data_IF_020204602173
#
_entry.id   IF_020204602173
#
_cell.length_a   1.000
_cell.length_b   1.000
_cell.length_c   1.000
_cell.angle_alpha   90.00
_cell.angle_beta   90.00
_cell.angle_gamma   90.00
#
_symmetry.space_group_name_H-M   'P 1'
#
loop_
_entity.id
_entity.type
_entity.pdbx_description
1 polymer ?
#
# COMPACT_ATOMS: atom_id res chain seq x y z
N UNK A 1 -6.64 27.13 -15.97
CA UNK A 1 -7.22 26.20 -14.97
C UNK A 1 -8.19 27.31 -13.81
N UNK A 2 -7.94 28.83 -13.87
CA UNK A 2 -9.03 29.76 -13.76
C UNK A 2 -10.07 29.71 -14.53
N UNK A 3 -10.67 28.68 -15.41
CA UNK A 3 -11.61 28.71 -16.34
C UNK A 3 -13.07 27.82 -16.08
N UNK A 4 -12.38 26.67 -14.99
CA UNK A 4 -13.29 25.53 -14.47
C UNK A 4 -13.67 26.46 -12.85
N UNK A 5 -12.98 27.18 -12.27
CA UNK A 5 -13.65 27.76 -11.02
C UNK A 5 -14.75 28.52 -10.86
N UNK A 6 -15.11 29.01 -11.92
CA UNK A 6 -16.03 30.21 -11.85
C UNK A 6 -17.33 29.47 -12.53
N UNK A 7 -17.51 28.13 -12.94
CA UNK A 7 -18.73 27.75 -13.48
C UNK A 7 -19.11 26.86 -12.16
N UNK A 8 -19.13 26.67 -11.27
CA UNK A 8 -19.70 25.59 -10.13
C UNK A 8 -19.55 26.63 -8.92
N UNK A 9 -20.83 26.24 -7.87
CA UNK A 9 -20.84 26.84 -6.94
C UNK A 9 -19.90 26.01 -5.55
N UNK A 10 -19.29 24.40 -5.55
CA UNK A 10 -18.61 23.54 -5.42
C UNK A 10 -18.60 22.42 -5.76
N UNK A 11 -16.83 21.67 -6.03
CA UNK A 11 -17.24 20.10 -6.36
C UNK A 11 -16.24 19.65 -5.41
N UNK A 12 -16.56 18.37 -5.29
CA UNK A 12 -15.45 17.23 -4.11
C UNK A 12 -15.29 16.55 -4.92
N UNK A 13 -13.51 16.42 -4.56
CA UNK A 13 -12.69 15.64 -5.73
C UNK A 13 -12.55 14.60 -4.64
N UNK A 14 -13.04 13.24 -5.06
CA UNK A 14 -12.46 11.68 -4.72
C UNK A 14 -11.58 11.33 -4.88
N UNK A 15 -10.81 11.76 -5.69
CA UNK A 15 -9.70 11.03 -6.41
C UNK A 15 -9.16 11.45 -7.43
N UNK A 16 -7.38 11.96 -7.27
CA UNK A 16 -6.77 12.27 -8.41
C UNK A 16 -5.91 11.16 -8.89
N UNK A 17 -5.57 11.14 -10.01
CA UNK A 17 -4.72 9.79 -10.60
C UNK A 17 -4.04 10.68 -11.41
N UNK A 18 -2.54 10.30 -11.24
CA UNK A 18 -1.38 10.60 -12.54
C UNK A 18 -1.46 9.67 -13.58
N UNK A 19 -2.06 9.60 -14.78
CA UNK A 19 -1.83 8.44 -15.77
C UNK A 19 -0.72 8.38 -16.12
N UNK A 20 0.04 9.94 -16.44
CA UNK A 20 1.77 9.77 -17.30
C UNK A 20 2.85 10.67 -16.61
N UNK A 21 3.70 10.78 -16.64
CA UNK A 21 4.96 11.29 -16.14
C UNK A 21 4.08 12.66 -16.33
N UNK A 22 4.57 13.80 -14.75
CA UNK A 22 4.02 14.78 -14.55
C UNK A 22 5.58 15.52 -14.03
N UNK A 23 5.64 16.70 -14.79
CA UNK A 23 7.23 17.45 -14.62
C UNK A 23 6.58 17.76 -12.57
N UNK A 24 7.36 17.57 -12.15
CA UNK A 24 7.57 18.01 -10.62
C UNK A 24 6.29 19.38 -10.14
N UNK A 25 6.68 20.57 -11.28
CA UNK A 25 6.04 21.93 -10.79
C UNK A 25 4.63 21.56 -11.18
N UNK A 26 4.45 20.92 -12.31
CA UNK A 26 2.97 20.20 -12.10
C UNK A 26 1.67 19.56 -11.18
N UNK A 27 3.18 18.32 -11.12
CA UNK A 27 2.52 17.75 -10.01
C UNK A 27 2.46 18.27 -8.63
N UNK A 28 2.95 19.00 -8.23
CA UNK A 28 3.04 20.23 -7.19
C UNK A 28 1.48 20.84 -6.86
N UNK A 29 1.39 21.53 -8.41
CA UNK A 29 0.38 22.40 -8.70
C UNK A 29 -0.56 21.73 -8.92
N UNK A 30 -0.78 20.69 -9.33
CA UNK A 30 -2.13 19.96 -8.83
C UNK A 30 -2.19 19.41 -7.49
N UNK A 31 -1.54 19.44 -6.52
CA UNK A 31 -1.42 18.79 -5.06
C UNK A 31 -1.76 19.86 -4.68
N UNK A 32 -1.42 21.33 -5.46
CA UNK A 32 -1.77 22.34 -4.05
C UNK A 32 -3.66 23.03 -4.37
N UNK A 33 -3.99 22.20 -5.69
CA UNK A 33 -4.95 22.75 -6.14
C UNK A 33 -6.09 21.52 -5.43
N UNK A 34 -5.42 19.91 -5.40
CA UNK A 34 -6.58 19.29 -5.38
C UNK A 34 -5.94 17.98 -4.00
N UNK A 35 -4.98 18.75 -3.37
CA UNK A 35 -3.62 17.74 -2.47
C UNK A 35 -5.02 17.68 -1.50
N UNK A 36 -6.34 18.25 -1.26
CA UNK A 36 -7.44 17.12 -0.32
C UNK A 36 -8.53 16.38 -0.82
N UNK A 37 -8.31 15.51 -2.29
CA UNK A 37 -8.72 14.58 -2.20
C UNK A 37 -8.07 13.49 -1.41
N UNK A 38 -9.16 12.18 -1.36
CA UNK A 38 -9.35 11.34 0.06
C UNK A 38 -7.91 10.14 -0.68
N UNK A 39 -8.04 9.82 -1.77
CA UNK A 39 -7.28 9.44 -2.98
C UNK A 39 -6.37 10.10 -3.77
N UNK A 40 -5.35 9.26 -3.33
CA UNK A 40 -4.48 9.67 -4.81
C UNK A 40 -3.29 8.61 -5.51
N UNK A 41 -3.30 8.54 -6.45
CA UNK A 41 -3.02 7.34 -7.58
C UNK A 41 -2.08 7.94 -8.43
N UNK A 42 -0.60 7.08 -8.65
CA UNK A 42 0.62 7.84 -9.38
C UNK A 42 0.98 5.92 -10.41
N UNK A 43 0.66 6.17 -11.68
CA UNK A 43 0.87 4.96 -12.34
C UNK A 43 2.47 5.18 -12.54
N UNK A 44 3.00 6.32 -12.52
CA UNK A 44 4.67 6.06 -13.32
C UNK A 44 5.72 6.57 -12.10
N UNK A 45 7.04 6.02 -11.98
CA UNK A 45 7.90 5.87 -11.34
C UNK A 45 8.35 7.27 -11.11
N UNK A 46 8.73 8.08 -12.03
CA UNK A 46 9.26 9.51 -11.97
C UNK A 46 8.44 10.21 -11.36
N UNK A 47 7.19 10.24 -10.81
CA UNK A 47 6.76 11.41 -10.56
C UNK A 47 7.32 11.74 -8.81
N UNK A 48 6.78 12.71 -8.51
CA UNK A 48 7.68 13.13 -7.12
C UNK A 48 6.50 12.57 -5.61
N UNK A 49 7.15 11.29 -5.78
CA UNK A 49 5.95 10.96 -4.67
C UNK A 49 6.70 11.78 -3.46
N UNK A 50 7.55 12.43 -3.06
CA UNK A 50 8.05 12.81 -2.02
C UNK A 50 6.55 13.98 -1.54
N UNK A 51 6.38 14.53 -2.45
CA UNK A 51 5.19 15.66 -2.07
C UNK A 51 3.72 15.47 -1.58
N UNK A 52 3.81 13.56 -1.93
CA UNK A 52 2.48 13.38 -1.58
C UNK A 52 2.53 12.70 0.42
N UNK A 53 3.95 12.75 0.76
CA UNK A 53 3.93 12.45 1.95
C UNK A 53 3.45 13.44 3.11
N UNK A 54 3.32 14.65 3.15
CA UNK A 54 3.43 15.47 4.10
C UNK A 54 1.60 15.62 4.12
N UNK A 55 0.68 15.29 3.12
CA UNK A 55 -0.70 15.39 2.79
C UNK A 55 -1.68 14.64 3.58
N UNK A 56 -1.45 13.26 4.42
CA UNK A 56 -2.25 12.15 5.28
C UNK A 56 -3.47 11.74 4.43
N UNK A 57 -3.29 11.35 2.65
CA UNK A 57 -4.39 11.50 2.16
C UNK A 57 -5.02 10.09 2.94
N UNK A 58 -6.04 9.52 2.44
CA UNK A 58 -6.67 7.98 3.61
C UNK A 58 -6.33 7.16 2.57
N UNK A 59 -5.95 6.86 1.34
CA UNK A 59 -5.57 6.25 0.02
C UNK A 59 -4.73 6.63 -0.71
N UNK A 60 -3.51 5.82 -0.73
CA UNK A 60 -1.99 6.03 -1.67
C UNK A 60 -2.01 5.08 -2.50
N UNK A 61 -2.31 4.87 -3.62
CA UNK A 61 -1.96 4.19 -5.47
C UNK A 61 -0.66 4.34 -5.84
N UNK A 62 0.38 3.42 -6.00
CA UNK A 62 1.53 3.76 -6.43
C UNK A 62 1.77 2.70 -7.83
N UNK A 63 2.48 2.74 -8.63
CA UNK A 63 2.81 1.51 -9.16
C UNK A 63 1.53 1.32 -10.73
N UNK A 64 1.88 0.64 -11.10
CA UNK A 64 0.45 0.54 -12.05
C UNK A 64 0.89 -1.46 -12.59
N UNK A 65 0.09 -2.48 -12.57
CA UNK A 65 0.29 -3.83 -13.64
C UNK A 65 0.97 -3.61 -14.96
N UNK A 66 0.49 -2.39 -15.22
CA UNK A 66 0.87 -2.16 -16.71
C UNK A 66 2.63 -1.75 -16.89
N UNK A 67 3.02 -1.13 -16.25
CA UNK A 67 4.49 -0.57 -16.17
C UNK A 67 5.46 -1.36 -15.15
N UNK A 68 6.35 -2.21 -15.78
CA UNK A 68 7.05 -2.83 -15.36
C UNK A 68 8.47 -1.68 -14.79
N UNK A 69 8.42 -1.34 -13.75
CA UNK A 69 9.07 -1.10 -13.23
C UNK A 69 9.14 0.21 -12.34
N UNK A 70 8.36 0.45 -10.70
CA UNK A 70 8.06 1.63 -10.30
C UNK A 70 9.43 1.77 -9.55
N UNK A 71 10.67 2.48 -10.00
CA UNK A 71 11.89 2.59 -9.27
C UNK A 71 12.25 3.85 -8.85
N UNK A 72 11.31 4.56 -8.40
CA UNK A 72 11.64 5.89 -7.42
C UNK A 72 10.91 5.94 -6.17
N UNK A 73 10.49 4.79 -5.18
CA UNK A 73 9.71 4.56 -3.86
C UNK A 73 11.06 4.37 -3.23
N UNK A 74 11.75 5.29 -2.59
CA UNK A 74 12.99 4.77 -1.11
C UNK A 74 11.99 4.45 -0.13
N UNK A 75 13.02 3.39 0.75
CA UNK A 75 12.52 3.53 2.29
C UNK A 75 11.75 4.81 2.77
N UNK A 76 12.42 5.97 2.80
CA UNK A 76 11.74 7.17 3.51
C UNK A 76 10.60 7.52 3.30
N UNK A 77 10.52 7.43 1.45
CA UNK A 77 8.90 7.42 0.94
C UNK A 77 7.83 6.80 1.87
N UNK A 78 8.03 5.51 1.83
CA UNK A 78 7.48 4.53 2.41
C UNK A 78 6.92 4.97 3.97
N UNK A 79 7.72 5.50 5.18
CA UNK A 79 7.89 5.77 6.26
C UNK A 79 7.23 7.52 6.17
N UNK A 80 7.15 8.23 5.81
CA UNK A 80 6.37 9.55 5.88
C UNK A 80 4.85 9.22 5.46
N UNK A 81 4.73 8.28 4.25
CA UNK A 81 3.19 7.64 4.02
C UNK A 81 2.29 7.35 5.26
N UNK A 82 1.87 8.64 5.95
CA UNK A 82 0.84 8.38 6.84
C UNK A 82 -0.67 7.59 6.33
N UNK A 83 -0.81 7.12 5.51
CA UNK A 83 -1.89 6.94 4.99
C UNK A 83 -3.01 5.87 5.67
N UNK A 84 -3.85 6.33 5.58
CA UNK A 84 -5.14 4.52 6.00
C UNK A 84 -4.36 3.25 5.44
N UNK A 85 -4.55 3.39 4.00
CA UNK A 85 -4.41 2.34 2.95
C UNK A 85 -3.77 3.01 2.17
N UNK A 86 -2.53 2.06 1.71
CA UNK A 86 -0.92 2.18 1.16
C UNK A 86 -1.17 0.49 0.10
N UNK A 87 -1.09 0.95 -1.35
CA UNK A 87 -1.22 0.05 -2.88
C UNK A 87 0.02 0.19 -3.32
N UNK A 88 1.36 -0.54 -3.33
CA UNK A 88 2.22 -0.24 -4.16
C UNK A 88 2.53 -1.89 -4.90
N UNK A 89 2.64 -1.34 -6.82
CA UNK A 89 2.70 -2.10 -7.23
C UNK A 89 4.11 -1.78 -8.26
N UNK A 90 4.84 -3.19 -8.59
CA UNK A 90 6.07 -3.64 -9.38
C UNK A 90 6.99 -2.88 -8.86
N UNK A 91 7.88 -2.99 -7.64
CA UNK A 91 9.03 -2.30 -6.86
C UNK A 91 10.27 -3.12 -6.67
N UNK A 92 11.09 -3.14 -7.46
CA UNK A 92 12.62 -4.24 -7.58
C UNK A 92 13.19 -4.23 -6.23
N UNK A 93 13.51 -3.41 -5.49
CA UNK A 93 13.85 -3.53 -4.11
C UNK A 93 12.84 -3.71 -2.78
N UNK A 94 12.04 -4.20 -3.10
CA UNK A 94 11.21 -4.18 -1.69
C UNK A 94 11.51 -4.79 -0.09
N UNK A 95 12.01 -5.94 -0.87
CA UNK A 95 12.09 -7.02 0.59
C UNK A 95 12.50 -6.62 1.85
N UNK A 96 13.95 -5.51 1.79
CA UNK A 96 14.40 -5.19 2.56
C UNK A 96 13.54 -3.77 3.21
N UNK A 97 13.22 -3.15 2.46
CA UNK A 97 12.34 -2.02 2.92
C UNK A 97 11.10 -2.03 3.40
N UNK A 98 10.86 -3.07 2.94
CA UNK A 98 9.72 -3.55 3.77
C UNK A 98 9.62 -4.45 4.89
N UNK A 99 10.98 -5.33 5.30
CA UNK A 99 11.29 -5.23 6.42
C UNK A 99 11.51 -4.36 7.33
N UNK A 100 12.13 -3.37 7.03
CA UNK A 100 12.18 -2.09 7.73
C UNK A 100 10.64 -1.72 7.96
N UNK A 101 10.19 -0.56 7.42
CA UNK A 101 8.48 0.02 7.31
C UNK A 101 8.61 -1.29 8.36
N UNK A 102 8.00 -2.47 8.18
CA UNK A 102 7.31 -3.13 9.65
C UNK A 102 7.79 -2.71 10.97
N UNK A 103 9.19 -3.34 10.66
CA UNK A 103 10.19 -2.80 12.47
C UNK A 103 9.66 -1.17 12.86
N UNK A 104 9.55 -0.54 11.80
CA UNK A 104 9.18 1.18 12.53
C UNK A 104 7.59 1.41 12.41
N UNK A 105 6.73 0.20 11.73
CA UNK A 105 5.24 0.56 12.53
C UNK A 105 5.09 0.03 13.75
N UNK A 106 5.72 -0.93 13.84
CA UNK A 106 5.69 -2.02 15.14
C UNK A 106 6.84 -0.86 16.25
N UNK A 107 7.40 0.06 15.37
CA UNK A 107 7.47 1.10 16.69
C UNK A 107 6.69 2.50 16.72
N UNK A 108 5.76 2.08 16.34
CA UNK A 108 4.33 3.17 16.24
C UNK A 108 4.85 4.52 14.91
N UNK A 109 5.54 4.09 13.90
CA UNK A 109 4.88 5.10 12.86
C UNK A 109 3.77 4.67 12.14
N UNK A 110 3.29 5.58 11.05
CA UNK A 110 2.20 5.84 10.39
C UNK A 110 0.86 4.76 11.21
N UNK A 111 0.54 5.37 11.83
CA UNK A 111 0.00 4.89 13.12
C UNK A 111 -1.91 5.48 12.31
N UNK A 112 -2.31 6.07 11.50
CA UNK A 112 -3.62 5.71 10.71
C UNK A 112 -3.38 4.36 9.88
N UNK A 113 -1.88 3.43 9.75
CA UNK A 113 -2.44 2.59 8.84
C UNK A 113 -2.98 1.58 9.39
N UNK A 114 -4.14 1.12 8.24
CA UNK A 114 -5.36 -0.06 8.65
C UNK A 114 -4.78 -1.16 7.23
N UNK A 115 -4.29 -0.67 6.38
CA UNK A 115 -3.73 -1.48 5.36
C UNK A 115 -2.88 -1.22 4.09
N UNK A 116 -1.62 -2.50 3.79
CA UNK A 116 -1.04 -2.12 3.54
C UNK A 116 -0.84 -3.47 1.83
N UNK A 117 -0.65 -3.09 0.77
CA UNK A 117 -0.40 -4.12 -0.03
C UNK A 117 0.86 -3.69 -1.01
N UNK A 118 1.85 -4.59 -1.19
CA UNK A 118 2.56 -4.20 -1.70
C UNK A 118 2.71 -5.81 -2.68
N UNK A 119 2.82 -5.99 -4.36
CA UNK A 119 3.06 -6.56 -5.26
C UNK A 119 4.66 -6.16 -6.23
N UNK A 120 4.86 -7.77 -5.79
CA UNK A 120 5.91 -7.75 -6.43
C UNK A 120 6.52 -8.62 -7.67
N UNK A 121 7.28 -8.67 -8.83
CA UNK A 121 7.39 -9.81 -9.65
C UNK A 121 8.24 -10.42 -9.19
N UNK A 122 7.97 -11.92 -9.38
CA UNK A 122 8.46 -13.06 -8.90
C UNK A 122 10.32 -13.29 -8.57
N UNK A 123 10.55 -13.02 -9.84
CA UNK A 123 12.21 -12.57 -9.62
C UNK A 123 12.74 -11.42 -8.50
N UNK A 124 11.99 -10.75 -7.51
CA UNK A 124 11.75 -10.28 -6.60
C UNK A 124 10.64 -11.08 -5.16
N UNK A 125 10.86 -12.22 -4.98
CA UNK A 125 9.98 -12.94 -4.13
C UNK A 125 10.07 -12.35 -2.49
N UNK A 126 8.74 -11.90 -2.28
CA UNK A 126 8.65 -11.62 -1.14
C UNK A 126 8.06 -12.79 -0.52
N UNK A 127 9.07 -13.01 0.19
CA UNK A 127 8.96 -14.47 1.43
C UNK A 127 8.71 -13.49 2.62
N UNK A 128 8.12 -14.87 3.29
CA UNK A 128 8.95 -14.39 4.90
C UNK A 128 10.33 -14.03 5.50
N UNK A 129 11.01 -15.19 5.10
CA UNK A 129 12.55 -15.18 5.45
C UNK A 129 13.31 -13.77 4.97
N UNK A 130 12.41 -13.09 4.41
CA UNK A 130 13.19 -11.41 3.87
C UNK A 130 12.49 -10.37 4.37
N UNK A 131 11.32 -10.71 4.04
CA UNK A 131 10.17 -9.48 4.82
C UNK A 131 9.68 -9.50 6.21
N UNK A 132 9.97 -10.56 6.89
CA UNK A 132 9.66 -10.63 8.50
C UNK A 132 10.95 -10.94 9.05
N UNK A 133 12.26 -11.03 8.78
CA UNK A 133 13.89 -11.17 9.40
C UNK A 133 13.45 -10.52 10.52
N UNK A 134 14.39 -11.20 11.61
CA UNK A 134 14.01 -10.92 13.03
C UNK A 134 12.59 -9.63 13.31
N UNK A 135 11.32 -10.28 12.84
CA UNK A 135 10.12 -9.72 13.59
C UNK A 135 9.72 -10.77 14.19
N UNK A 136 9.43 -10.15 16.01
CA UNK A 136 8.74 -11.39 16.71
C UNK A 136 7.25 -11.47 15.66
N UNK A 137 6.56 -12.91 15.67
CA UNK A 137 5.51 -13.02 15.06
C UNK A 137 5.31 -14.35 15.67
N UNK A 138 3.92 -14.46 15.38
CA UNK A 138 3.04 -15.84 15.47
C UNK A 138 2.35 -16.32 14.46
N UNK A 139 2.41 -17.27 13.95
CA UNK A 139 1.46 -18.01 12.76
C UNK A 139 0.43 -17.92 13.28
N UNK A 140 -1.01 -17.80 12.26
CA UNK A 140 -1.90 -17.86 12.13
C UNK A 140 -2.29 -19.07 12.06
N UNK A 141 -3.55 -19.42 13.03
CA UNK A 141 -4.30 -21.05 13.19
C UNK A 141 -5.09 -21.25 11.64
N UNK A 142 -5.03 -22.51 11.19
CA UNK A 142 -5.79 -23.16 10.15
C UNK A 142 -6.96 -22.46 9.84
N UNK A 143 -7.90 -22.37 10.52
CA UNK A 143 -8.95 -22.05 10.64
C UNK A 143 -9.35 -20.59 10.10
N UNK A 144 -8.35 -19.76 10.92
CA UNK A 144 -8.01 -18.27 10.39
C UNK A 144 -7.02 -17.87 9.16
N UNK A 145 -6.41 -19.04 8.45
CA UNK A 145 -5.94 -19.07 7.17
C UNK A 145 -7.00 -19.01 6.60
N UNK A 146 -7.87 -19.62 6.81
CA UNK A 146 -8.73 -20.02 5.63
C UNK A 146 -9.38 -18.58 5.75
N UNK A 147 -10.32 -17.71 6.87
CA UNK A 147 -11.02 -16.70 6.85
C UNK A 147 -10.15 -15.68 5.89
N UNK A 148 -9.13 -15.69 6.17
CA UNK A 148 -7.90 -14.78 5.39
C UNK A 148 -7.62 -14.71 4.07
N UNK A 149 -7.90 -16.22 3.50
CA UNK A 149 -7.70 -16.75 1.92
C UNK A 149 -8.84 -16.36 1.61
N UNK A 150 -10.30 -16.24 2.45
CA UNK A 150 -11.32 -15.79 1.41
C UNK A 150 -11.65 -14.47 1.54
N UNK A 151 -11.13 -13.50 2.59
CA UNK A 151 -11.12 -12.18 2.68
C UNK A 151 -10.06 -11.73 1.67
N UNK A 152 -8.85 -11.93 1.92
CA UNK A 152 -7.86 -11.39 1.01
C UNK A 152 -7.63 -11.67 -0.57
N UNK A 153 -8.61 -12.93 -1.20
CA UNK A 153 -8.31 -13.32 -2.49
C UNK A 153 -9.89 -13.29 -2.79
N UNK A 154 -10.40 -11.90 -2.55
CA UNK A 154 -11.95 -11.46 -2.80
C UNK A 154 -11.92 -11.43 -4.62
N UNK A 155 -10.84 -11.25 -5.38
CA UNK A 155 -11.12 -11.44 -6.80
C UNK A 155 -11.23 -12.65 -7.46
N UNK A 156 -11.33 -13.64 -7.11
CA UNK A 156 -11.16 -15.11 -7.25
C UNK A 156 -10.16 -15.23 -8.61
N UNK A 157 -9.21 -14.55 -8.27
CA UNK A 157 -7.49 -14.96 -8.55
C UNK A 157 -7.33 -16.10 -8.55
N UNK A 158 -7.26 -17.64 -8.96
CA UNK A 158 -7.02 -18.75 -8.64
C UNK A 158 -5.47 -18.59 -9.13
N UNK A 159 -4.81 -17.84 -9.46
CA UNK A 159 -3.65 -18.19 -9.72
C UNK A 159 -2.44 -17.41 -8.88
N UNK A 160 -3.24 -17.18 -7.61
CA UNK A 160 -2.30 -16.54 -6.59
C UNK A 160 -2.68 -18.05 -5.03
N UNK A 161 -1.69 -18.15 -4.46
CA UNK A 161 -1.55 -19.32 -3.43
C UNK A 161 -1.30 -18.35 -2.00
N UNK A 162 -1.86 -18.72 -0.77
CA UNK A 162 -1.18 -18.34 0.28
C UNK A 162 -0.50 -18.88 0.95
N UNK A 163 0.69 -18.71 0.88
CA UNK A 163 2.07 -19.25 1.57
C UNK A 163 2.27 -18.58 3.11
N UNK A 164 2.34 -18.18 3.50
CA UNK A 164 2.19 -17.69 4.78
C UNK A 164 1.16 -16.87 5.36
N UNK A 165 0.70 -16.70 6.81
CA UNK A 165 -0.04 -15.55 7.38
C UNK A 165 0.40 -15.49 9.07
N UNK A 166 0.96 -14.18 9.68
CA UNK A 166 1.38 -14.78 11.06
C UNK A 166 0.83 -12.98 11.24
N UNK A 167 0.72 -12.81 12.63
CA UNK A 167 0.37 -12.20 13.82
C UNK A 167 1.17 -11.53 13.95
N UNK A 168 1.80 -9.93 13.76
CA UNK A 168 2.59 -9.10 14.31
C UNK A 168 2.03 -8.25 14.99
N UNK A 169 2.94 -7.29 16.43
CA UNK A 169 2.20 -6.63 17.57
C UNK A 169 3.03 -5.73 17.48
N UNK A 170 2.62 -3.93 17.06
CA UNK A 170 3.24 -2.61 17.58
C UNK A 170 3.33 -3.02 18.84
N UNK A 171 4.17 -1.94 19.70
CA UNK A 171 4.56 -1.31 20.55
C UNK A 171 3.56 -0.48 21.50
N UNK A 172 2.38 0.28 20.63
CA UNK A 172 0.99 0.65 21.38
C UNK A 172 0.21 -0.52 21.66
N UNK A 173 0.48 -1.77 21.13
CA UNK A 173 -0.62 -2.77 21.20
C UNK A 173 -1.47 -3.07 20.10
N UNK A 174 -1.66 -2.16 19.09
CA UNK A 174 -2.12 -2.62 17.70
C UNK A 174 -1.60 -4.17 17.30
N UNK A 175 -2.28 -4.76 16.57
CA UNK A 175 -2.31 -5.99 15.90
C UNK A 175 -1.68 -5.39 14.57
N UNK A 176 -1.26 -6.48 13.86
CA UNK A 176 -1.41 -6.65 12.41
C UNK A 176 -1.42 -8.41 11.77
N UNK A 177 -2.00 -8.68 11.27
CA UNK A 177 -1.81 -9.74 9.67
C UNK A 177 -0.98 -9.67 8.81
N UNK A 178 0.02 -10.27 8.63
CA UNK A 178 0.94 -10.08 7.71
C UNK A 178 0.79 -11.22 6.65
N UNK A 179 0.19 -11.47 5.63
CA UNK A 179 0.06 -12.24 4.67
C UNK A 179 0.70 -12.33 3.73
N UNK A 180 1.55 -13.60 3.26
CA UNK A 180 2.06 -13.93 2.13
C UNK A 180 1.44 -14.46 0.82
N UNK A 181 1.37 -14.30 -0.54
CA UNK A 181 0.99 -14.86 -1.65
C UNK A 181 2.27 -15.08 -2.94
N UNK A 182 1.50 -15.80 -3.33
CA UNK A 182 2.65 -16.44 -4.64
C UNK A 182 1.38 -16.93 -5.87
N UNK A 183 1.95 -15.83 -7.14
CA UNK A 183 1.10 -16.53 -8.04
C UNK A 183 2.00 -16.41 -9.58
N UNK A 184 1.56 -16.74 -10.32
CA UNK A 184 2.53 -16.76 -11.81
C UNK A 184 2.81 -15.18 -12.02
N UNK A 185 4.07 -15.85 -12.52
CA UNK A 185 4.91 -14.34 -11.99
C UNK A 185 5.10 -13.20 -10.84
N UNK A 186 4.28 -13.47 -10.18
CA UNK A 186 3.71 -12.41 -8.91
C UNK A 186 4.02 -12.65 -7.61
N UNK A 187 4.21 -12.12 -6.87
CA UNK A 187 3.96 -12.24 -5.09
C UNK A 187 3.64 -11.00 -4.25
N UNK A 188 2.93 -11.33 -3.06
CA UNK A 188 2.17 -10.39 -2.28
C UNK A 188 2.35 -10.41 -0.80
N UNK A 189 2.85 -9.34 -0.62
CA UNK A 189 2.78 -8.93 1.11
C UNK A 189 1.40 -8.17 0.76
N UNK A 190 0.61 -8.36 2.04
CA UNK A 190 -0.60 -7.97 2.61
C UNK A 190 -0.12 -7.30 4.41
N UNK A 191 -0.34 -5.70 4.73
CA UNK A 191 -0.37 -5.58 6.59
C UNK A 191 -1.76 -5.52 6.60
N UNK A 192 -2.65 -6.27 7.22
CA UNK A 192 -3.89 -5.88 7.82
C UNK A 192 -3.52 -5.41 9.20
N UNK A 193 -4.03 -4.38 9.79
CA UNK A 193 -3.87 -3.98 10.63
C UNK A 193 -5.05 -3.84 11.79
N UNK A 194 -5.43 -4.83 12.83
CA UNK A 194 -6.92 -4.90 13.79
C UNK A 194 -7.43 -6.22 13.14
N UNK A 195 -8.44 -5.69 13.82
CA UNK A 195 -9.53 -7.13 13.64
C UNK A 195 -10.64 -7.06 11.96
N UNK A 196 -9.44 -6.19 10.75
CA UNK A 196 -10.44 -5.68 9.97
C UNK A 196 -10.68 -6.99 8.85
N UNK A 197 -10.53 -8.46 9.53
CA UNK A 197 -11.11 -9.87 8.99
C UNK A 197 -12.29 -10.01 9.02
N UNK A 198 -13.24 -9.07 10.10
CA UNK A 198 -14.27 -9.28 9.74
C UNK A 198 -15.50 -8.19 9.14
N UNK A 199 -14.35 -7.15 8.30
CA UNK A 199 -15.16 -6.14 7.49
C UNK A 199 -15.27 -6.82 6.22
N UNK A 200 -15.98 -7.60 5.48
CA UNK A 200 -16.30 -7.59 4.60
C UNK A 200 -16.34 -6.41 3.21
N UNK A 201 -16.28 -5.56 3.39
CA UNK A 201 -15.82 -4.47 2.70
C UNK A 201 -14.89 -3.35 2.65
N UNK A 202 -14.21 -4.39 3.34
CA UNK A 202 -12.42 -3.61 3.63
C UNK A 202 -11.67 -3.35 2.23
N UNK A 203 -12.11 -3.76 1.19
CA UNK A 203 -11.59 -3.85 -0.07
C UNK A 203 -12.36 -3.19 -1.13
N UNK A 204 -13.74 -2.81 -0.81
CA UNK A 204 -14.47 -2.22 -1.76
C UNK A 204 -14.85 -0.68 -1.38
N UNK A 205 -14.14 -0.21 0.00
CA UNK A 205 -14.02 1.43 0.35
C UNK A 205 -12.56 1.87 -0.24
#
# INVERSE_FOLDING_TARGET
MKLIENQFRSFEIEYVSFLQFCKKEYFESMLGAFGHANEIRSKHSKSPIGALLGRNHDYVKLGSASVYNFQNLQLNDLMFLNSKRIKILQFVEIPKYLNRFIKLWMKGISRRLEYLLVMSAIHVALSEDTVLKGVQKLEVGHQEKQKIWMISNKFNSPEFQLTGAYTISSHDGRRATVVFKIGDGWSIVELIVGDLLDDNEFRLR
#
